data_IF_534116930409
#
_entry.id   IF_534116930409
#
_cell.length_a   1.000
_cell.length_b   1.000
_cell.length_c   1.000
_cell.angle_alpha   90.00
_cell.angle_beta   90.00
_cell.angle_gamma   90.00
#
_symmetry.space_group_name_H-M   'P 1'
#
loop_
_entity.id
_entity.type
_entity.pdbx_description
1 polymer ?
#
# COMPACT_ATOMS: atom_id res chain seq x y z
N UNK A 1 1.04 20.92 4.39
CA UNK A 1 1.30 22.24 5.03
C UNK A 1 2.93 22.44 4.87
N UNK A 2 3.18 23.67 4.33
CA UNK A 2 4.63 24.33 4.36
C UNK A 2 5.23 24.98 5.15
N UNK A 3 6.19 24.63 5.82
CA UNK A 3 6.96 25.59 6.66
C UNK A 3 8.21 25.77 6.35
N UNK A 4 8.76 26.83 5.87
CA UNK A 4 10.02 27.07 5.27
C UNK A 4 11.50 27.85 6.21
N UNK A 5 10.92 28.19 7.45
CA UNK A 5 11.48 28.85 8.42
C UNK A 5 12.50 27.72 9.44
N UNK A 6 13.42 27.80 9.25
CA UNK A 6 14.55 27.52 10.30
C UNK A 6 14.95 28.20 10.84
N UNK A 7 14.69 27.41 12.57
CA UNK A 7 14.56 28.34 13.65
C UNK A 7 16.06 29.21 13.54
N UNK A 8 15.98 30.29 14.37
CA UNK A 8 17.27 30.73 14.20
C UNK A 8 17.95 31.02 15.19
N UNK A 9 19.41 30.93 15.79
CA UNK A 9 20.07 30.73 17.00
C UNK A 9 20.76 32.41 17.21
N UNK A 10 20.40 32.86 18.22
CA UNK A 10 20.70 34.15 18.79
C UNK A 10 20.91 34.43 20.01
N UNK A 11 21.82 34.81 20.70
CA UNK A 11 22.30 35.24 22.16
C UNK A 11 21.48 35.78 22.86
N UNK A 12 20.71 36.68 21.97
CA UNK A 12 20.28 37.55 22.80
C UNK A 12 18.18 37.71 22.47
N UNK A 13 17.84 36.89 21.69
CA UNK A 13 16.86 36.57 21.47
C UNK A 13 16.15 37.81 20.13
N UNK A 14 16.77 38.78 19.84
CA UNK A 14 16.25 40.11 19.18
C UNK A 14 16.50 39.93 17.74
N UNK A 15 17.46 38.82 17.12
CA UNK A 15 17.67 38.36 15.56
C UNK A 15 16.09 38.34 15.34
N UNK A 16 15.35 39.04 14.60
CA UNK A 16 14.45 39.01 13.56
C UNK A 16 13.99 37.76 12.79
N UNK A 17 13.59 36.61 12.73
CA UNK A 17 13.35 35.28 11.81
C UNK A 17 12.60 35.79 11.14
N UNK A 18 12.64 35.67 9.32
CA UNK A 18 11.42 35.95 8.25
C UNK A 18 10.16 35.77 9.21
N UNK A 19 9.12 35.54 9.11
CA UNK A 19 7.79 35.77 9.16
C UNK A 19 7.25 34.74 8.12
N UNK A 20 6.97 33.27 8.24
CA UNK A 20 6.34 32.46 7.39
C UNK A 20 5.05 32.24 7.66
N UNK A 21 3.67 32.52 6.56
CA UNK A 21 2.87 32.29 6.62
C UNK A 21 2.21 30.59 6.53
N UNK A 22 1.58 29.38 7.16
CA UNK A 22 1.47 28.52 6.92
C UNK A 22 0.14 27.82 5.64
N UNK A 23 0.91 28.09 4.77
CA UNK A 23 -0.28 27.76 3.40
C UNK A 23 -0.34 26.10 3.36
N UNK A 24 -1.66 26.29 3.47
CA UNK A 24 -2.70 24.35 3.73
C UNK A 24 -3.20 24.91 2.26
N UNK A 25 -3.29 23.87 1.20
CA UNK A 25 -3.67 23.27 0.10
C UNK A 25 -4.57 22.28 0.82
N UNK A 26 -6.09 22.26 0.12
CA UNK A 26 -6.72 20.92 0.60
C UNK A 26 -6.79 20.24 -0.81
N UNK A 27 -6.29 18.87 -0.16
CA UNK A 27 -6.39 18.12 -1.43
C UNK A 27 -7.89 16.85 -1.15
N UNK A 28 -8.40 16.52 -2.05
CA UNK A 28 -9.76 15.70 -2.31
C UNK A 28 -8.89 14.57 -2.96
N UNK A 29 -9.40 13.27 -2.50
CA UNK A 29 -9.35 11.83 -3.04
C UNK A 29 -10.46 11.29 -3.28
N UNK A 30 -10.97 10.70 -4.14
CA UNK A 30 -12.12 9.63 -4.79
C UNK A 30 -12.45 8.76 -3.79
N UNK A 31 -13.36 8.54 -3.70
CA UNK A 31 -13.64 6.88 -2.27
C UNK A 31 -14.66 6.26 -3.12
N UNK A 32 -14.03 5.24 -4.12
CA UNK A 32 -14.93 4.00 -5.20
C UNK A 32 -16.01 3.48 -3.93
N UNK A 33 -16.74 3.02 -3.91
CA UNK A 33 -17.62 1.87 -3.46
C UNK A 33 -17.08 0.65 -4.30
N UNK A 34 -16.42 -0.50 -3.18
CA UNK A 34 -16.16 -1.44 -4.15
C UNK A 34 -17.19 -2.80 -3.83
N UNK A 35 -17.78 -3.40 -4.48
CA UNK A 35 -19.00 -4.30 -3.93
C UNK A 35 -18.92 -5.44 -4.74
N UNK A 36 -19.22 -6.69 -4.27
CA UNK A 36 -19.73 -8.08 -5.24
C UNK A 36 -21.14 -8.30 -4.53
N UNK A 37 -21.84 -8.73 -6.30
CA UNK A 37 -23.28 -8.88 -5.63
C UNK A 37 -23.36 -10.51 -5.56
N UNK A 38 -24.08 -11.50 -4.95
CA UNK A 38 -24.19 -12.75 -5.25
C UNK A 38 -25.73 -13.17 -4.95
N UNK A 39 -26.46 -14.10 -5.82
CA UNK A 39 -27.57 -14.64 -5.46
C UNK A 39 -27.40 -15.97 -5.14
N UNK A 40 -28.44 -16.31 -3.87
CA UNK A 40 -28.53 -17.82 -3.26
C UNK A 40 -30.07 -18.06 -3.29
N UNK A 41 -30.46 -19.03 -4.41
CA UNK A 41 -31.58 -19.26 -4.74
C UNK A 41 -31.92 -20.20 -3.50
N UNK A 42 -33.32 -20.34 -3.12
CA UNK A 42 -34.18 -20.70 -2.03
C UNK A 42 -33.99 -22.45 -1.99
N UNK A 43 -34.03 -22.92 -3.31
CA UNK A 43 -33.85 -24.29 -3.15
C UNK A 43 -32.24 -24.81 -2.72
N UNK A 44 -31.44 -23.78 -3.04
CA UNK A 44 -29.96 -24.62 -2.54
C UNK A 44 -29.71 -24.19 -1.51
N UNK A 45 -30.31 -22.94 -0.92
CA UNK A 45 -30.20 -22.59 0.52
C UNK A 45 -31.18 -23.70 1.48
N UNK A 46 -31.89 -24.41 1.20
CA UNK A 46 -32.82 -25.41 2.11
C UNK A 46 -32.10 -26.98 1.84
N UNK A 47 -31.18 -27.39 0.31
CA UNK A 47 -30.47 -27.86 0.28
C UNK A 47 -29.22 -28.41 1.35
N UNK A 48 -28.54 -26.86 1.25
CA UNK A 48 -27.53 -26.49 2.29
C UNK A 48 -27.67 -27.21 3.49
N UNK A 49 -28.84 -26.45 4.33
CA UNK A 49 -29.23 -26.69 5.94
C UNK A 49 -29.44 -27.88 5.68
N UNK A 50 -30.22 -28.97 4.93
CA UNK A 50 -30.32 -30.28 5.19
C UNK A 50 -29.46 -31.18 4.97
N UNK A 51 -28.07 -31.02 4.72
CA UNK A 51 -26.58 -31.36 4.79
C UNK A 51 -25.56 -30.76 5.41
N UNK A 52 -25.92 -29.96 6.53
CA UNK A 52 -25.23 -29.51 7.76
C UNK A 52 -24.31 -28.67 7.00
N UNK A 53 -24.18 -27.91 5.59
CA UNK A 53 -23.68 -26.82 5.29
C UNK A 53 -23.92 -25.75 4.89
N UNK A 54 -23.31 -24.59 5.25
CA UNK A 54 -23.57 -23.04 5.26
C UNK A 54 -23.18 -22.26 3.57
N UNK A 55 -23.77 -22.92 2.53
CA UNK A 55 -23.92 -22.30 1.17
C UNK A 55 -23.76 -20.60 1.50
N UNK A 56 -24.57 -19.53 2.54
CA UNK A 56 -24.27 -18.33 2.69
C UNK A 56 -23.21 -18.11 3.65
N UNK A 57 -22.40 -19.21 4.25
CA UNK A 57 -21.20 -18.45 4.82
C UNK A 57 -20.10 -18.37 4.04
N UNK A 58 -20.24 -19.83 3.05
CA UNK A 58 -19.17 -19.76 1.83
C UNK A 58 -19.12 -18.87 0.86
N UNK A 59 -20.07 -18.20 0.65
CA UNK A 59 -20.55 -16.97 -0.48
C UNK A 59 -19.89 -16.05 -0.05
N UNK A 60 -20.28 -15.58 1.47
CA UNK A 60 -19.84 -14.60 1.51
C UNK A 60 -18.49 -14.41 1.99
N UNK A 61 -17.68 -15.58 2.36
CA UNK A 61 -16.07 -15.80 2.70
C UNK A 61 -15.43 -15.12 1.45
N UNK A 62 -15.98 -16.49 -0.05
CA UNK A 62 -15.84 -15.82 -1.10
C UNK A 62 -15.85 -14.26 -1.75
N UNK A 63 -16.80 -13.82 -1.70
CA UNK A 63 -17.19 -12.34 -1.97
C UNK A 63 -16.16 -11.52 -1.14
N UNK A 64 -15.78 -11.54 0.44
CA UNK A 64 -15.11 -10.85 0.98
C UNK A 64 -13.51 -11.41 0.23
N UNK A 65 -13.20 -12.22 -0.04
CA UNK A 65 -12.12 -12.49 -0.91
C UNK A 65 -11.69 -11.94 -1.96
N UNK A 66 -13.19 -11.93 -2.79
CA UNK A 66 -13.04 -11.24 -4.29
C UNK A 66 -12.37 -9.21 -3.59
N UNK A 67 -13.30 -8.65 -2.67
CA UNK A 67 -13.48 -7.86 -2.42
C UNK A 67 -11.84 -7.06 -1.90
N UNK A 68 -11.15 -8.10 -1.50
CA UNK A 68 -10.00 -8.14 -0.36
C UNK A 68 -8.99 -7.58 -1.74
N UNK A 69 -9.21 -8.70 -2.77
CA UNK A 69 -8.25 -8.74 -4.21
C UNK A 69 -8.60 -7.28 -4.84
N UNK A 70 -9.68 -7.07 -4.65
CA UNK A 70 -9.67 -5.42 -5.54
C UNK A 70 -9.17 -4.00 -4.70
N UNK A 71 -9.36 -4.49 -3.02
CA UNK A 71 -8.94 -2.93 -2.43
C UNK A 71 -7.48 -3.65 -2.79
N UNK A 72 -6.28 -4.57 -2.59
CA UNK A 72 -5.21 -4.47 -3.36
C UNK A 72 -4.36 -4.62 -4.25
N UNK A 73 -5.55 -4.38 -5.48
CA UNK A 73 -5.51 -3.80 -6.17
C UNK A 73 -5.75 -2.16 -6.49
N UNK A 74 -6.59 -1.90 -5.85
CA UNK A 74 -6.47 -0.29 -5.64
C UNK A 74 -5.25 0.45 -5.03
N UNK A 75 -4.77 -0.49 -4.09
CA UNK A 75 -3.54 -0.40 -3.45
C UNK A 75 -2.22 0.45 -4.28
N UNK A 76 -2.15 -0.61 -5.32
CA UNK A 76 -1.39 -0.95 -6.42
C UNK A 76 -1.47 0.23 -7.67
N UNK A 77 -2.38 0.13 -7.92
CA UNK A 77 -2.61 0.28 -9.41
C UNK A 77 -3.75 1.89 -9.12
N UNK A 78 -4.28 1.92 -8.15
CA UNK A 78 -5.15 3.05 -7.78
C UNK A 78 -6.43 2.69 -8.87
N UNK A 79 -7.50 3.65 -9.12
CA UNK A 79 -8.52 3.92 -9.91
C UNK A 79 -8.16 5.24 -11.02
N UNK A 80 -8.67 4.35 -11.89
CA UNK A 80 -8.48 5.11 -13.31
C UNK A 80 -9.40 6.35 -13.58
N UNK A 81 -10.41 6.38 -13.31
CA UNK A 81 -11.31 7.00 -13.77
C UNK A 81 -11.34 8.38 -13.14
N UNK A 82 -10.95 9.67 -13.08
CA UNK A 82 -10.83 10.98 -12.99
C UNK A 82 -12.53 11.61 -12.30
N UNK A 83 -12.32 12.04 -11.30
CA UNK A 83 -13.70 12.35 -10.58
C UNK A 83 -13.57 14.33 -10.38
N UNK A 84 -14.42 14.93 -11.03
CA UNK A 84 -14.24 16.36 -10.59
C UNK A 84 -14.59 16.55 -9.12
N UNK A 85 -13.95 17.48 -8.72
CA UNK A 85 -14.87 17.88 -7.26
C UNK A 85 -16.08 19.44 -7.51
N UNK A 86 -16.18 20.07 -6.93
CA UNK A 86 -17.24 21.12 -6.81
C UNK A 86 -16.46 22.19 -7.65
N UNK A 87 -15.26 22.53 -7.59
CA UNK A 87 -14.90 23.33 -7.96
C UNK A 87 -14.26 23.06 -9.40
N UNK A 88 -14.20 21.95 -9.91
CA UNK A 88 -13.71 21.55 -11.37
C UNK A 88 -12.55 21.10 -11.32
N UNK A 89 -11.84 21.05 -10.25
CA UNK A 89 -10.32 19.96 -9.96
C UNK A 89 -10.90 18.50 -10.16
N UNK A 90 -9.56 18.26 -11.10
CA UNK A 90 -9.73 16.59 -10.99
C UNK A 90 -8.88 16.00 -10.07
N UNK A 91 -10.24 14.74 -9.06
CA UNK A 91 -9.26 13.95 -8.36
C UNK A 91 -8.92 12.57 -8.55
N UNK A 92 -7.79 12.58 -8.74
CA UNK A 92 -7.66 11.27 -9.10
C UNK A 92 -7.35 10.27 -7.59
N UNK A 93 -7.19 9.04 -8.00
CA UNK A 93 -6.54 7.70 -7.04
C UNK A 93 -5.73 7.17 -7.46
N UNK A 94 -4.21 7.48 -6.87
CA UNK A 94 -3.04 7.13 -7.46
C UNK A 94 -2.90 5.69 -6.63
N UNK A 95 -2.49 4.52 -7.29
CA UNK A 95 -1.58 4.07 -6.79
C UNK A 95 -0.28 3.72 -6.09
N UNK A 96 0.42 2.99 -5.01
CA UNK A 96 1.67 2.87 -5.16
C UNK A 96 2.65 2.73 -6.46
N UNK A 97 2.10 2.19 -7.90
CA UNK A 97 2.98 1.90 -8.84
C UNK A 97 3.23 3.51 -9.29
N UNK A 98 2.13 4.25 -9.08
CA UNK A 98 2.38 5.42 -9.73
C UNK A 98 3.19 5.97 -9.35
N UNK A 99 4.16 6.74 -10.41
CA UNK A 99 5.37 7.60 -10.19
C UNK A 99 5.15 8.84 -9.74
N UNK A 100 3.72 9.78 -9.68
CA UNK A 100 3.13 10.39 -8.78
C UNK A 100 2.99 10.47 -7.63
N UNK A 101 3.39 9.53 -6.83
CA UNK A 101 3.30 9.32 -5.41
C UNK A 101 4.72 8.36 -5.22
N UNK A 102 4.98 7.31 -5.62
CA UNK A 102 5.94 6.50 -5.21
C UNK A 102 7.67 7.06 -6.23
N UNK A 103 9.08 6.67 -5.81
CA UNK A 103 9.95 6.46 -6.89
C UNK A 103 10.25 5.31 -7.61
N UNK A 104 9.74 5.48 -8.84
CA UNK A 104 10.05 4.28 -9.60
C UNK A 104 11.34 4.16 -10.12
N UNK A 105 11.58 2.96 -9.82
CA UNK A 105 13.09 2.00 -10.61
C UNK A 105 13.05 1.01 -11.39
N UNK A 106 14.15 0.23 -10.99
CA UNK A 106 14.89 -1.03 -12.31
C UNK A 106 15.39 -1.67 -10.79
N UNK A 107 15.18 -2.80 -10.33
CA UNK A 107 15.98 -3.17 -9.24
C UNK A 107 17.48 -3.78 -10.10
N UNK A 108 18.32 -3.76 -9.03
CA UNK A 108 19.69 -4.31 -9.47
C UNK A 108 19.62 -4.98 -10.72
N UNK A 109 18.89 -6.37 -10.02
CA UNK A 109 18.41 -7.08 -10.77
C UNK A 109 17.62 -8.51 -10.83
N UNK A 110 17.71 -9.60 -11.35
CA UNK A 110 16.61 -10.28 -10.91
C UNK A 110 17.31 -11.27 -9.55
N UNK A 111 15.67 -11.56 -8.69
CA UNK A 111 16.18 -12.28 -7.63
C UNK A 111 16.50 -13.42 -7.44
N UNK A 112 16.68 -14.53 -8.52
CA UNK A 112 17.07 -15.40 -9.09
C UNK A 112 18.47 -15.75 -8.53
N UNK A 113 19.70 -14.50 -8.45
CA UNK A 113 20.96 -13.81 -7.95
C UNK A 113 21.04 -13.78 -6.18
N UNK A 114 20.95 -14.22 -5.52
CA UNK A 114 21.06 -14.11 -4.20
C UNK A 114 21.75 -12.98 -3.99
N UNK A 115 22.60 -12.29 -4.49
CA UNK A 115 23.36 -11.19 -4.27
C UNK A 115 22.48 -9.89 -4.78
N UNK A 116 21.84 -9.79 -5.49
CA UNK A 116 20.59 -8.98 -6.04
C UNK A 116 19.87 -8.68 -5.17
N UNK A 117 19.07 -9.38 -4.57
CA UNK A 117 17.86 -8.94 -3.55
C UNK A 117 18.87 -8.00 -2.61
N UNK A 118 19.71 -8.49 -2.15
CA UNK A 118 20.36 -7.44 -1.21
C UNK A 118 20.86 -5.78 -1.42
N UNK A 119 21.50 -6.09 -2.69
CA UNK A 119 21.91 -4.59 -3.31
C UNK A 119 20.35 -3.93 -3.82
N UNK A 120 19.34 -4.95 -4.04
CA UNK A 120 17.77 -4.36 -4.39
C UNK A 120 17.52 -3.12 -3.31
N UNK A 121 17.79 -4.13 -1.53
CA UNK A 121 16.86 -3.03 -0.54
C UNK A 121 18.05 -2.57 -0.59
N UNK A 122 19.75 -2.50 -0.56
CA UNK A 122 20.24 -1.59 -0.16
C UNK A 122 20.20 -0.08 -0.81
N UNK A 123 20.54 -0.34 -2.11
CA UNK A 123 20.69 0.88 -3.45
C UNK A 123 19.47 1.22 -3.78
N UNK A 124 18.03 0.36 -4.02
CA UNK A 124 17.34 0.74 -4.87
C UNK A 124 16.13 1.01 -3.95
N UNK A 125 16.26 0.52 -2.80
CA UNK A 125 14.82 0.77 -1.80
C UNK A 125 15.22 1.47 -0.45
N UNK A 126 16.50 1.51 0.29
CA UNK A 126 16.73 2.66 1.28
C UNK A 126 17.65 3.71 0.69
N UNK A 127 18.23 3.54 -0.18
CA UNK A 127 19.50 4.74 -0.51
C UNK A 127 18.35 6.05 -0.86
N UNK A 128 17.72 5.61 -1.61
CA UNK A 128 16.33 6.47 -2.51
C UNK A 128 15.70 6.81 -1.11
N UNK A 129 15.24 6.55 -0.19
CA UNK A 129 14.46 6.51 0.78
C UNK A 129 15.34 7.83 1.63
N UNK A 130 16.64 6.98 2.24
CA UNK A 130 17.45 7.88 3.06
C UNK A 130 18.27 9.05 2.41
N UNK A 131 18.08 9.26 0.93
CA UNK A 131 18.82 10.79 0.48
C UNK A 131 17.83 11.40 0.69
N UNK A 132 16.28 11.26 0.76
CA UNK A 132 15.48 12.09 0.74
C UNK A 132 15.15 12.72 2.02
N UNK A 133 15.78 11.65 3.47
CA UNK A 133 15.69 11.76 4.29
C UNK A 133 17.15 13.03 4.71
N UNK A 134 18.38 12.83 4.10
CA UNK A 134 19.11 13.88 4.42
C UNK A 134 19.18 15.12 3.74
N UNK A 135 18.14 15.20 2.34
CA UNK A 135 18.52 16.51 2.37
C UNK A 135 16.99 16.94 2.70
N UNK A 136 16.10 16.52 3.26
CA UNK A 136 14.88 16.55 3.96
C UNK A 136 15.00 16.39 5.47
N UNK A 137 15.31 17.53 6.35
CA UNK A 137 14.62 16.71 7.92
C UNK A 137 12.99 16.08 8.39
N UNK A 138 11.92 16.41 7.26
CA UNK A 138 10.97 16.00 7.25
C UNK A 138 10.92 14.95 6.02
N UNK A 139 12.05 14.05 5.80
CA UNK A 139 11.84 13.00 4.64
C UNK A 139 10.96 11.84 5.40
N UNK A 140 11.59 10.71 4.72
CA UNK A 140 10.74 9.37 5.08
C UNK A 140 12.11 9.22 6.02
N UNK A 141 12.24 8.71 7.47
CA UNK A 141 12.90 7.50 7.74
C UNK A 141 12.36 6.18 7.96
N UNK A 142 12.97 5.31 7.42
CA UNK A 142 12.81 3.63 7.66
C UNK A 142 13.14 3.27 8.74
N UNK A 143 14.14 3.86 9.43
CA UNK A 143 14.81 3.02 10.73
C UNK A 143 13.46 3.34 11.69
N UNK A 144 13.29 4.56 11.72
CA UNK A 144 12.86 5.05 12.62
C UNK A 144 11.03 4.60 12.78
N UNK A 145 10.43 4.51 11.22
CA UNK A 145 9.01 4.56 11.40
C UNK A 145 9.02 2.83 10.84
N UNK A 146 9.80 2.37 10.69
CA UNK A 146 9.54 0.96 10.02
C UNK A 146 9.37 0.72 8.25
N UNK A 147 9.52 -0.02 7.74
CA UNK A 147 9.22 -0.04 6.18
C UNK A 147 8.57 -1.90 6.32
N UNK A 148 7.25 -1.72 5.19
CA UNK A 148 7.01 -2.52 4.39
C UNK A 148 7.27 -2.70 2.96
N UNK A 149 7.86 -3.85 2.89
CA UNK A 149 8.53 -4.30 1.30
C UNK A 149 7.82 -5.55 1.28
N UNK A 150 6.81 -5.46 -0.14
CA UNK A 150 5.89 -6.18 -0.54
C UNK A 150 6.63 -6.68 -2.53
N UNK A 151 6.71 -8.02 -2.31
CA UNK A 151 7.26 -8.92 -3.21
C UNK A 151 5.79 -9.81 -3.96
N UNK A 152 6.16 -10.63 -5.16
CA UNK A 152 5.37 -11.34 -5.66
C UNK A 152 5.96 -12.55 -5.25
N UNK A 153 4.91 -13.65 -5.14
CA UNK A 153 4.89 -15.34 -3.88
C UNK A 153 6.22 -15.90 -4.72
N UNK A 154 6.19 -15.50 -6.39
CA UNK A 154 7.18 -16.49 -6.73
C UNK A 154 8.38 -16.18 -6.57
N UNK A 155 9.13 -15.32 -5.81
CA UNK A 155 10.56 -14.65 -5.66
C UNK A 155 10.93 -15.39 -4.00
N UNK A 156 9.46 -15.79 -3.41
CA UNK A 156 9.55 -16.13 -2.53
C UNK A 156 10.91 -17.39 -2.61
N UNK A 157 11.26 -18.19 -3.11
CA UNK A 157 12.34 -19.44 -3.47
C UNK A 157 13.73 -18.54 -3.21
N UNK A 158 14.00 -17.67 -3.77
CA UNK A 158 14.98 -17.00 -3.66
C UNK A 158 15.03 -15.85 -2.47
N UNK A 159 14.15 -15.69 -1.96
CA UNK A 159 14.65 -15.53 -0.30
C UNK A 159 14.82 -16.34 0.47
N UNK A 160 14.24 -17.39 0.16
CA UNK A 160 14.45 -18.81 0.90
C UNK A 160 16.32 -19.74 0.69
N UNK A 161 16.78 -18.90 -0.50
CA UNK A 161 18.23 -19.08 -0.84
C UNK A 161 19.21 -18.54 0.15
N UNK A 162 20.86 -19.50 0.23
CA UNK A 162 21.25 -19.56 0.93
C UNK A 162 22.14 -17.89 0.24
N UNK A 163 22.30 -17.24 2.08
CA UNK A 163 22.89 -15.78 1.68
C UNK A 163 24.26 -16.34 1.40
N UNK A 164 25.02 -15.22 0.10
CA UNK A 164 25.90 -15.57 -0.81
C UNK A 164 27.03 -14.59 0.31
N UNK A 165 27.08 -14.40 1.11
CA UNK A 165 27.97 -12.90 1.70
C UNK A 165 28.60 -13.80 3.42
N UNK A 166 27.47 -14.68 3.64
CA UNK A 166 27.67 -15.40 4.65
C UNK A 166 27.87 -16.86 5.00
N UNK A 167 28.33 -17.43 5.59
CA UNK A 167 28.59 -18.80 5.98
C UNK A 167 27.62 -20.11 5.73
N UNK A 168 27.14 -19.40 4.72
CA UNK A 168 25.89 -20.55 4.11
C UNK A 168 25.10 -21.24 4.69
N UNK A 169 24.68 -20.66 6.34
CA UNK A 169 23.79 -21.65 7.44
C UNK A 169 22.37 -20.69 7.44
N UNK A 170 22.47 -19.25 6.91
CA UNK A 170 21.50 -18.64 6.89
C UNK A 170 20.88 -18.26 5.79
N UNK A 171 19.13 -18.13 5.28
CA UNK A 171 18.92 -17.73 4.34
C UNK A 171 19.16 -16.12 4.37
N UNK A 172 18.37 -15.75 2.66
CA UNK A 172 18.40 -14.23 2.90
C UNK A 172 17.56 -14.03 3.33
N UNK A 173 16.54 -14.36 3.66
CA UNK A 173 15.19 -13.38 4.68
C UNK A 173 15.73 -13.38 5.94
N UNK A 174 16.30 -14.41 6.40
CA UNK A 174 16.90 -14.14 7.47
C UNK A 174 17.72 -12.67 8.07
N UNK A 175 19.05 -13.04 7.18
CA UNK A 175 20.03 -12.02 7.02
C UNK A 175 19.34 -10.46 6.81
N UNK A 176 17.66 -10.49 6.03
CA UNK A 176 17.25 -9.03 5.86
C UNK A 176 16.58 -8.56 7.01
N UNK A 177 16.08 -9.74 8.42
CA UNK A 177 15.89 -9.80 9.25
C UNK A 177 16.67 -9.37 10.23
N UNK A 178 17.98 -9.94 10.22
CA UNK A 178 18.81 -9.17 11.27
C UNK A 178 19.36 -8.41 11.24
N UNK A 179 19.88 -7.74 9.89
CA UNK A 179 20.82 -6.82 9.59
C UNK A 179 19.33 -5.53 9.28
N UNK A 180 18.03 -5.66 9.12
CA UNK A 180 17.01 -4.58 9.11
C UNK A 180 16.07 -5.10 9.63
N UNK A 181 15.93 -4.88 10.85
CA UNK A 181 15.18 -5.44 11.71
C UNK A 181 13.70 -4.61 11.76
N UNK A 182 13.69 -3.28 10.96
CA UNK A 182 12.79 -2.12 11.01
C UNK A 182 11.88 -3.00 9.62
N UNK A 183 12.41 -3.47 8.41
CA UNK A 183 12.10 -4.04 7.33
C UNK A 183 11.24 -5.38 7.62
N UNK A 184 9.81 -5.49 7.27
CA UNK A 184 9.03 -6.11 7.43
C UNK A 184 8.70 -6.84 5.68
N UNK A 185 9.16 -8.19 5.19
CA UNK A 185 8.75 -8.58 4.22
C UNK A 185 7.66 -9.06 4.14
N UNK A 186 6.79 -8.95 3.18
CA UNK A 186 5.31 -9.64 2.37
C UNK A 186 5.31 -10.10 1.65
N UNK A 187 4.71 -11.30 1.07
CA UNK A 187 4.25 -11.86 0.18
C UNK A 187 2.90 -11.06 -0.70
N UNK A 188 2.86 -10.11 -2.28
CA UNK A 188 1.61 -9.31 -2.38
C UNK A 188 1.50 -10.24 -3.89
N UNK A 189 0.38 -10.98 -3.75
CA UNK A 189 -0.95 -11.79 -4.97
C UNK A 189 -0.77 -11.21 -6.05
N UNK A 190 -0.99 -9.87 -6.13
CA UNK A 190 -1.52 -8.94 -6.95
C UNK A 190 -0.36 -7.95 -7.76
N UNK A 191 0.85 -7.87 -7.52
CA UNK A 191 2.32 -8.15 -8.14
C UNK A 191 2.52 -8.98 -9.42
N UNK A 192 2.84 -8.06 -10.11
CA UNK A 192 3.73 -8.88 -11.45
C UNK A 192 4.55 -9.84 -10.82
N UNK A 193 5.37 -10.37 -11.53
CA UNK A 193 6.83 -11.12 -11.28
C UNK A 193 7.86 -10.49 -11.59
N UNK A 194 8.54 -10.28 -10.51
CA UNK A 194 9.88 -9.19 -10.46
C UNK A 194 9.24 -7.88 -10.40
N UNK A 195 8.24 -7.57 -9.61
CA UNK A 195 7.99 -6.26 -8.77
C UNK A 195 8.08 -6.15 -7.82
N UNK A 196 8.89 -5.42 -7.24
CA UNK A 196 8.52 -4.91 -5.38
C UNK A 196 8.41 -3.65 -5.22
N UNK A 197 7.65 -3.61 -4.04
CA UNK A 197 6.77 -2.74 -3.42
C UNK A 197 7.32 -2.00 -2.53
N UNK A 198 7.95 -1.03 -1.95
CA UNK A 198 8.14 -0.15 -0.39
C UNK A 198 7.54 0.45 0.16
N UNK A 199 7.19 0.45 1.17
CA UNK A 199 6.77 1.92 1.75
C UNK A 199 6.93 1.91 2.93
N UNK A 200 6.92 3.51 3.63
CA UNK A 200 7.53 3.61 5.20
C UNK A 200 6.00 3.59 5.86
N UNK A 201 6.57 3.00 6.94
CA UNK A 201 5.25 2.37 7.78
C UNK A 201 4.77 4.26 8.74
N UNK A 202 4.55 4.95 7.44
CA UNK A 202 4.60 6.40 8.68
C UNK A 202 3.22 7.12 7.76
N UNK A 203 2.27 7.82 8.31
CA UNK A 203 0.88 8.49 8.28
C UNK A 203 1.01 9.58 7.38
N UNK A 204 2.13 10.43 7.78
CA UNK A 204 2.67 11.14 7.25
C UNK A 204 2.83 11.19 5.35
N UNK A 205 2.64 9.74 5.10
CA UNK A 205 3.22 9.19 3.54
C UNK A 205 1.95 8.70 3.02
N UNK A 206 1.42 7.45 4.03
CA UNK A 206 0.36 6.72 3.66
C UNK A 206 -0.55 6.51 4.80
N UNK A 207 -2.10 6.69 4.31
CA UNK A 207 -3.41 6.94 5.30
C UNK A 207 -4.12 5.77 4.29
N UNK A 208 -5.62 4.98 5.28
CA UNK A 208 -6.15 4.35 4.42
C UNK A 208 -7.70 5.00 5.69
N UNK A 209 -8.30 5.65 3.62
CA UNK A 209 -9.39 6.40 4.04
C UNK A 209 -10.45 5.33 4.41
N UNK A 210 -11.09 5.41 4.78
CA UNK A 210 -12.27 4.37 5.46
C UNK A 210 -13.56 5.17 5.55
N UNK A 211 -14.29 5.13 4.23
CA UNK A 211 -15.83 5.92 4.50
C UNK A 211 -16.63 4.52 5.02
N UNK A 212 -16.32 3.60 4.48
CA UNK A 212 -17.48 2.15 4.68
C UNK A 212 -16.40 1.12 5.20
N UNK A 213 -16.88 0.04 6.31
CA UNK A 213 -15.94 -0.98 6.59
C UNK A 213 -16.98 -1.79 5.93
N UNK A 214 -16.17 -2.86 5.36
CA UNK A 214 -16.87 -4.15 4.73
C UNK A 214 -17.98 -4.79 5.72
N UNK A 215 -19.24 -4.34 4.67
CA UNK A 215 -20.68 -4.99 4.88
C UNK A 215 -21.34 -5.99 3.89
N UNK A 216 -21.51 -6.87 4.56
CA UNK A 216 -22.87 -7.60 3.87
C UNK A 216 -24.59 -7.58 3.85
N UNK A 217 -25.15 -7.02 2.88
CA UNK A 217 -26.51 -6.79 2.69
C UNK A 217 -27.30 -7.64 2.24
N UNK A 218 -28.40 -8.54 2.82
CA UNK A 218 -29.01 -9.11 1.94
C UNK A 218 -31.17 -8.76 1.42
N UNK A 219 -31.30 -8.69 0.62
CA UNK A 219 -32.45 -8.87 0.01
C UNK A 219 -33.17 -9.82 -0.38
N UNK A 220 -34.37 -10.17 0.25
CA UNK A 220 -35.32 -10.97 -0.12
C UNK A 220 -35.38 -10.71 -1.93
N UNK A 221 -35.90 -11.48 -2.79
CA UNK A 221 -36.52 -11.00 -3.85
C UNK A 221 -37.98 -11.57 -4.05
N UNK A 222 -38.57 -11.22 -4.88
CA UNK A 222 -39.66 -11.38 -5.66
C UNK A 222 -40.41 -12.70 -4.47
N UNK A 223 -41.39 -13.01 -4.03
CA UNK A 223 -41.74 -14.58 -3.62
C UNK A 223 -41.23 -15.57 -2.92
N UNK A 224 -39.65 -14.70 -2.28
CA UNK A 224 -38.95 -15.82 -1.43
C UNK A 224 -38.35 -16.43 -2.46
N UNK A 225 -38.12 -16.91 -3.09
CA UNK A 225 -37.72 -17.91 -4.66
C UNK A 225 -35.83 -17.95 -4.90
N UNK A 226 -35.52 -16.93 -4.11
CA UNK A 226 -33.97 -16.25 -3.95
C UNK A 226 -33.64 -15.32 -2.97
N UNK A 227 -32.51 -15.25 -2.33
CA UNK A 227 -31.60 -14.04 -1.81
C UNK A 227 -30.56 -13.52 -2.35
N UNK A 228 -30.79 -12.54 -2.28
CA UNK A 228 -29.55 -11.22 -3.38
C UNK A 228 -28.87 -10.90 -2.31
N UNK A 229 -27.38 -10.68 -2.69
CA UNK A 229 -26.58 -10.29 -1.05
C UNK A 229 -25.47 -9.26 -1.81
N UNK A 230 -24.89 -8.33 -0.84
CA UNK A 230 -23.98 -7.58 -1.52
C UNK A 230 -23.01 -7.40 -0.62
N UNK A 231 -21.85 -7.35 -0.93
CA UNK A 231 -20.59 -7.13 -0.12
C UNK A 231 -20.49 -5.99 -0.23
N UNK A 232 -20.19 -5.09 0.69
CA UNK A 232 -19.50 -3.56 0.13
C UNK A 232 -18.52 -3.07 0.97
N UNK A 233 -17.25 -2.19 0.66
CA UNK A 233 -16.56 -1.83 1.42
C UNK A 233 -16.11 -0.07 0.22
N UNK A 234 -15.81 0.72 0.69
CA UNK A 234 -15.69 1.79 0.77
C UNK A 234 -14.24 2.18 1.47
N UNK A 235 -13.09 1.75 0.85
CA UNK A 235 -11.78 2.26 1.55
C UNK A 235 -10.95 2.16 0.49
N UNK A 236 -9.70 3.24 0.73
CA UNK A 236 -8.81 3.52 -0.19
C UNK A 236 -7.26 3.60 0.39
N UNK A 237 -6.37 3.73 -0.27
CA UNK A 237 -5.21 4.26 -0.10
C UNK A 237 -5.43 5.87 -0.06
N UNK A 238 -4.36 6.47 0.57
CA UNK A 238 -4.06 8.20 0.20
C UNK A 238 -2.99 8.56 0.66
N UNK A 239 -1.91 8.07 -0.83
CA UNK A 239 -0.36 8.58 -0.78
C UNK A 239 0.07 10.28 -0.60
N UNK A 240 0.52 10.41 0.03
CA UNK A 240 1.07 11.64 0.56
C UNK A 240 2.21 11.84 0.26
N UNK A 241 2.30 13.07 -0.77
CA UNK A 241 3.92 13.42 -1.13
C UNK A 241 4.23 14.67 -0.08
N UNK A 242 4.82 15.35 0.04
CA UNK A 242 5.23 16.49 0.90
C UNK A 242 4.99 17.65 -0.38
N UNK A 243 5.18 18.85 0.48
CA UNK A 243 4.83 20.16 -0.27
C UNK A 243 6.75 20.04 -1.26
N UNK A 244 7.71 19.56 -1.24
CA UNK A 244 8.49 19.78 -1.60
C UNK A 244 8.88 18.46 -2.40
N UNK A 245 8.02 17.36 -2.45
CA UNK A 245 8.09 16.27 -3.98
C UNK A 245 8.67 15.25 -2.82
N UNK A 246 8.65 15.41 -1.79
CA UNK A 246 9.57 13.80 -0.86
C UNK A 246 8.28 12.72 -0.88
N UNK A 247 8.93 11.65 -1.71
CA UNK A 247 8.31 10.14 -1.07
C UNK A 247 8.35 9.37 -0.01
N UNK A 248 7.17 8.99 -0.11
CA UNK A 248 7.79 7.67 0.98
C UNK A 248 7.14 5.98 0.78
N UNK A 249 7.55 6.06 -0.83
CA UNK A 249 7.15 5.06 -1.44
C UNK A 249 8.54 4.66 -2.87
N UNK A 250 8.52 3.97 -2.60
CA UNK A 250 9.44 3.06 -3.61
C UNK A 250 8.70 1.76 -4.55
N UNK A 251 8.69 1.90 -6.26
CA UNK A 251 8.36 0.66 -6.98
C UNK A 251 9.47 0.32 -7.80
N UNK A 252 9.80 -0.83 -8.08
CA UNK A 252 10.86 -1.08 -8.71
C UNK A 252 10.16 -2.28 -9.33
N UNK A 253 10.33 -2.58 -11.08
CA UNK A 253 10.59 -3.84 -11.81
C UNK A 253 12.09 -4.53 -11.97
N UNK A 254 11.49 -5.64 -12.54
CA UNK A 254 12.80 -6.45 -12.68
C UNK A 254 13.40 -7.23 -11.49
N UNK A 255 12.95 -7.22 -10.36
CA UNK A 255 13.52 -8.21 -9.59
C UNK A 255 13.57 -9.50 -9.30
#
# INVERSE_FOLDING_TARGET
DKWSNKAEISMDGRAESAPDERVKERFGVPIPIVHVDYEIPARRQQQSMNFGESIEDEQAAEAGRILRATEENLFLEGWGPTVPDSQGNNLDLYGVKDSAVSINGTAAGDWGSPSNVLDTIDDDVLNPLETQTADNDRGPDPVESGLWVWYHPNQRSDLRAADPRGDGNMSLMQRIEQDYPYIEMRAAGELNDGEVVASVQDNRFLEILTAQAPTNLSEEQEFGLATSYKTLASRVPFFRTTYDGVKGHVFLTGA
#
